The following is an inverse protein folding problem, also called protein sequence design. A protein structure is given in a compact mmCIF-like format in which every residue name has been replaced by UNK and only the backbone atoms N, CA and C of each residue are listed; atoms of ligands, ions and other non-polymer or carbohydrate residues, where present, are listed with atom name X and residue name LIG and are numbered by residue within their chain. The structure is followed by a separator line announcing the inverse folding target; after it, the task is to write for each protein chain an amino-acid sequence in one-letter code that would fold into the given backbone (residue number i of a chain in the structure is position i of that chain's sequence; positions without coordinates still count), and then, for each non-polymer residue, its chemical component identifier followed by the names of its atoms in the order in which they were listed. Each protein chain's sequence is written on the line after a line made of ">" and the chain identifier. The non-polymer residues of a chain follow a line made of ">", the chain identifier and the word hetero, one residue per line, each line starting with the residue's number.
data_IF_700563002916
#
_entry.id   IF_700563002916
#
_cell.length_a   1.000
_cell.length_b   1.000
_cell.length_c   1.000
_cell.angle_alpha   90.00
_cell.angle_beta   90.00
_cell.angle_gamma   90.00
#
_symmetry.space_group_name_H-M   'P 1'
#
loop_
_entity.id
_entity.type
_entity.pdbx_description
1 polymer ?
#
# COMPACT_ATOMS: atom_id res chain seq x y z
N UNK A 1 2.06 11.49 -1.71
CA UNK A 1 0.67 12.49 -1.72
C UNK A 1 1.00 13.52 -3.05
N UNK A 2 2.07 13.95 -3.48
CA UNK A 2 1.98 14.60 -4.45
C UNK A 2 1.76 14.21 -5.97
N UNK A 3 1.77 13.06 -6.13
CA UNK A 3 1.10 12.35 -7.74
C UNK A 3 -0.23 12.11 -7.99
N UNK A 4 -1.30 11.89 -6.85
CA UNK A 4 -2.41 12.16 -6.63
C UNK A 4 -3.21 13.87 -6.63
N UNK A 5 -2.18 14.78 -6.69
CA UNK A 5 -2.46 16.02 -6.18
C UNK A 5 -2.49 16.40 -8.03
N UNK A 6 -1.28 16.29 -8.55
CA UNK A 6 -1.06 16.46 -9.81
C UNK A 6 -1.94 16.08 -10.45
N UNK A 7 -1.84 14.75 -10.92
CA UNK A 7 -3.42 14.17 -11.67
C UNK A 7 -4.41 13.77 -11.32
N UNK A 8 -5.36 14.10 -10.24
CA UNK A 8 -6.53 13.81 -9.83
C UNK A 8 -6.10 12.20 -8.90
N UNK A 9 -7.52 11.85 -8.30
CA UNK A 9 -7.21 10.40 -8.05
C UNK A 9 -7.95 10.00 -9.29
N UNK A 10 -7.44 8.86 -9.93
CA UNK A 10 -7.76 8.13 -10.79
C UNK A 10 -9.11 7.47 -10.93
N UNK A 11 -9.66 7.33 -11.86
CA UNK A 11 -11.25 6.80 -11.43
C UNK A 11 -11.06 5.29 -12.04
N UNK A 12 -12.37 4.80 -11.95
CA UNK A 12 -11.90 3.15 -11.92
C UNK A 12 -11.55 2.48 -13.06
N UNK A 13 -12.46 3.20 -14.02
CA UNK A 13 -11.70 3.39 -15.58
C UNK A 13 -10.30 3.51 -15.65
N UNK A 14 -9.74 4.76 -15.54
CA UNK A 14 -8.57 5.26 -16.03
C UNK A 14 -7.67 4.17 -15.23
N UNK A 15 -8.02 3.75 -13.93
CA UNK A 15 -6.69 2.70 -13.18
C UNK A 15 -6.80 1.06 -14.04
N UNK A 16 -8.15 0.81 -14.53
CA UNK A 16 -7.99 -0.19 -15.38
C UNK A 16 -7.37 0.02 -16.69
N UNK A 17 -7.63 1.12 -17.55
CA UNK A 17 -6.74 1.26 -18.71
C UNK A 17 -5.08 1.86 -18.51
N UNK A 18 -4.99 2.10 -17.00
CA UNK A 18 -3.10 2.01 -16.71
C UNK A 18 -2.80 0.61 -16.66
N UNK A 19 -3.75 -0.46 -16.09
CA UNK A 19 -2.93 -1.99 -16.32
C UNK A 19 -4.31 -2.33 -16.65
N UNK A 20 -4.10 -3.14 -17.85
CA UNK A 20 -5.80 -3.60 -18.69
C UNK A 20 -5.22 -5.09 -17.63
N UNK A 21 -4.60 -5.73 -16.99
CA UNK A 21 -4.78 -6.82 -15.89
C UNK A 21 -4.99 -6.49 -13.94
N UNK A 22 -5.63 -4.85 -14.46
CA UNK A 22 -6.04 -4.97 -12.78
C UNK A 22 -7.20 -5.94 -12.32
N UNK A 23 -6.64 -6.68 -11.89
CA UNK A 23 -7.80 -7.27 -10.87
C UNK A 23 -7.82 -6.54 -10.03
N UNK A 24 -8.90 -6.09 -9.08
CA UNK A 24 -8.89 -5.97 -8.09
C UNK A 24 -8.38 -6.32 -7.09
N UNK A 25 -6.79 -4.80 -5.99
CA UNK A 25 -6.45 -5.38 -5.59
C UNK A 25 -7.06 -6.07 -4.33
N UNK A 26 -7.04 -6.74 -3.67
CA UNK A 26 -7.56 -7.14 -2.89
C UNK A 26 -6.42 -7.24 -1.46
N UNK A 27 -6.22 -6.41 -0.74
CA UNK A 27 -5.32 -6.68 0.09
C UNK A 27 -5.61 -7.63 1.06
N UNK A 28 -4.32 -8.62 1.44
CA UNK A 28 -4.78 -10.04 2.07
C UNK A 28 -5.42 -8.96 3.18
N UNK A 29 -6.11 -9.89 4.12
CA UNK A 29 -7.00 -9.40 5.38
C UNK A 29 -5.29 -9.19 6.82
N UNK A 30 -5.05 -7.89 6.43
CA UNK A 30 -4.00 -7.49 7.98
C UNK A 30 -4.88 -8.03 9.16
N UNK A 31 -4.46 -8.95 10.04
CA UNK A 31 -4.86 -8.48 10.48
C UNK A 31 -4.09 -8.09 11.83
N UNK A 32 -4.30 -7.04 12.91
CA UNK A 32 -3.38 -6.17 13.60
C UNK A 32 -3.01 -7.00 14.32
N UNK A 33 -1.61 -7.31 13.98
CA UNK A 33 -0.69 -7.49 15.21
C UNK A 33 -0.29 -7.15 16.34
N UNK A 34 -0.11 -7.45 17.94
CA UNK A 34 0.34 -6.87 18.53
C UNK A 34 1.64 -6.02 18.50
N UNK A 35 2.00 -4.87 18.70
CA UNK A 35 3.39 -4.23 18.35
C UNK A 35 4.11 -5.03 19.62
N UNK A 36 3.97 -4.98 20.45
CA UNK A 36 4.74 -5.89 21.89
C UNK A 36 5.39 -7.31 21.27
N UNK A 37 4.45 -8.23 19.95
CA UNK A 37 5.33 -9.38 19.33
C UNK A 37 5.91 -9.11 18.36
N UNK A 38 6.01 -7.94 17.87
CA UNK A 38 6.58 -7.73 16.83
C UNK A 38 8.20 -7.39 16.79
N UNK A 39 9.31 -8.70 16.72
CA UNK A 39 10.19 -8.67 16.81
C UNK A 39 11.39 -7.21 16.65
N UNK A 40 12.43 -7.03 17.23
CA UNK A 40 12.93 -6.11 16.92
C UNK A 40 13.79 -5.78 16.01
N UNK A 41 13.86 -7.02 15.17
CA UNK A 41 15.18 -7.11 13.99
C UNK A 41 13.97 -6.66 12.79
N UNK A 42 12.67 -6.86 12.59
CA UNK A 42 11.22 -6.29 11.73
C UNK A 42 11.83 -5.39 11.67
N UNK A 43 11.92 -4.00 13.22
CA UNK A 43 11.60 -2.45 13.33
C UNK A 43 13.21 -1.70 12.91
N UNK A 44 14.15 -2.83 12.78
CA UNK A 44 15.51 -2.14 12.89
C UNK A 44 15.40 -1.80 10.85
N UNK A 45 14.66 -2.57 10.26
CA UNK A 45 14.63 -2.45 8.59
C UNK A 45 13.76 -0.77 8.38
N UNK A 46 13.16 -0.53 8.88
CA UNK A 46 12.96 0.97 9.17
C UNK A 46 12.74 2.28 10.19
N UNK A 47 13.07 1.73 10.92
CA UNK A 47 14.04 2.69 11.94
C UNK A 47 15.75 3.27 12.12
N UNK A 48 15.99 2.56 11.10
CA UNK A 48 17.85 2.71 10.41
C UNK A 48 18.09 4.10 10.34
N UNK A 49 18.24 5.25 11.23
CA UNK A 49 18.72 6.62 11.01
C UNK A 49 20.40 6.43 10.36
#
# INVERSE_FOLDING_TARGET
>A
MEIFQVLGIPTREEIKCMNLNYREFKFPRIEAHPWHEVPHQFLKKYYSL
#
